data_IF_016470062248
#
_entry.id   IF_016470062248
#
_cell.length_a   1.000
_cell.length_b   1.000
_cell.length_c   1.000
_cell.angle_alpha   90.00
_cell.angle_beta   90.00
_cell.angle_gamma   90.00
#
_symmetry.space_group_name_H-M   'P 1'
#
loop_
_entity.id
_entity.type
_entity.pdbx_description
1 polymer ?
#
# COMPACT_ATOMS: atom_id res chain seq x y z
N UNK A 1 -37.75 34.67 -12.08
CA UNK A 1 -37.71 33.92 -10.71
C UNK A 1 -36.80 32.47 -10.86
N UNK A 2 -37.94 32.08 -12.59
CA UNK A 2 -37.08 30.55 -13.03
C UNK A 2 -36.10 30.44 -13.56
N UNK A 3 -35.79 31.43 -13.97
CA UNK A 3 -34.36 31.89 -14.76
C UNK A 3 -32.74 32.01 -13.95
N UNK A 4 -33.26 32.83 -12.69
CA UNK A 4 -31.90 32.99 -11.66
C UNK A 4 -32.35 31.89 -10.78
N UNK A 5 -33.06 30.63 -10.74
CA UNK A 5 -33.02 29.29 -9.63
C UNK A 5 -32.03 28.30 -11.04
N UNK A 6 -31.97 28.40 -12.04
CA UNK A 6 -31.43 27.53 -13.26
C UNK A 6 -30.27 28.18 -13.34
N UNK A 7 -29.87 29.01 -13.04
CA UNK A 7 -28.31 29.90 -13.12
C UNK A 7 -27.83 29.85 -11.74
N UNK A 8 -28.53 29.62 -10.75
CA UNK A 8 -27.79 29.19 -9.34
C UNK A 8 -27.33 27.21 -8.76
N UNK A 9 -28.19 26.99 -9.96
CA UNK A 9 -27.98 25.19 -9.67
C UNK A 9 -26.64 24.76 -10.61
N UNK A 10 -26.42 25.85 -11.63
CA UNK A 10 -24.84 25.71 -12.14
C UNK A 10 -23.53 26.01 -12.05
N UNK A 11 -23.61 26.93 -11.14
CA UNK A 11 -22.37 27.07 -9.59
C UNK A 11 -21.65 26.11 -8.85
N UNK A 12 -23.11 24.85 -8.59
CA UNK A 12 -22.70 24.19 -7.73
C UNK A 12 -21.65 22.58 -8.71
N UNK A 13 -21.82 22.54 -9.81
CA UNK A 13 -21.08 21.82 -10.77
C UNK A 13 -19.60 21.83 -10.45
N UNK A 14 -18.90 23.01 -10.58
CA UNK A 14 -17.34 23.04 -10.55
C UNK A 14 -16.57 22.62 -8.93
N UNK A 15 -17.35 22.16 -8.24
CA UNK A 15 -16.81 22.35 -6.64
C UNK A 15 -15.59 20.73 -6.57
N UNK A 16 -16.37 19.63 -7.39
CA UNK A 16 -15.14 18.60 -7.58
C UNK A 16 -13.83 18.06 -8.07
N UNK A 17 -13.22 19.56 -8.27
CA UNK A 17 -11.76 19.03 -8.92
C UNK A 17 -10.90 19.47 -8.04
N UNK A 18 -10.19 18.75 -6.85
CA UNK A 18 -9.39 19.20 -5.50
C UNK A 18 -8.49 17.78 -5.24
N UNK A 19 -8.76 16.64 -5.49
CA UNK A 19 -8.44 15.80 -4.92
C UNK A 19 -7.44 15.55 -5.79
N UNK A 20 -6.05 16.12 -6.06
CA UNK A 20 -4.95 15.89 -6.44
C UNK A 20 -4.00 14.84 -5.17
N UNK A 21 -3.89 13.32 -5.78
CA UNK A 21 -2.80 12.61 -4.72
C UNK A 21 -2.04 13.32 -4.22
N UNK A 22 -1.74 13.32 -3.21
CA UNK A 22 -0.55 13.90 -2.41
C UNK A 22 0.62 13.14 -3.11
N UNK A 23 0.63 12.29 -3.89
CA UNK A 23 1.88 11.72 -4.48
C UNK A 23 1.68 11.82 -5.88
N UNK A 24 1.90 12.64 -6.26
CA UNK A 24 2.10 13.15 -7.87
C UNK A 24 3.66 12.68 -8.70
N UNK A 25 3.33 12.12 -9.28
CA UNK A 25 4.63 11.73 -9.56
C UNK A 25 5.74 12.40 -10.21
N UNK A 26 5.11 14.13 -10.38
CA UNK A 26 6.18 15.02 -10.34
C UNK A 26 7.70 15.34 -9.37
N UNK A 27 7.30 14.88 -8.11
CA UNK A 27 7.99 15.45 -7.25
C UNK A 27 9.12 14.30 -6.54
N UNK A 28 9.34 13.48 -7.20
CA UNK A 28 10.08 11.87 -6.50
C UNK A 28 11.80 12.64 -6.48
N UNK A 29 12.29 12.65 -5.94
CA UNK A 29 13.48 13.17 -6.05
C UNK A 29 14.53 11.98 -5.73
N UNK A 30 14.24 10.60 -6.24
CA UNK A 30 14.91 9.07 -6.50
C UNK A 30 14.47 8.29 -7.55
N UNK A 31 15.61 7.58 -7.81
CA UNK A 31 15.20 6.39 -9.14
C UNK A 31 15.34 5.33 -8.29
N UNK A 32 14.72 4.28 -8.64
CA UNK A 32 14.58 2.94 -8.43
C UNK A 32 15.15 1.86 -9.72
N UNK A 33 16.76 1.58 -9.52
CA UNK A 33 17.77 0.80 -10.57
C UNK A 33 16.76 -0.45 -10.68
N UNK A 34 16.37 -1.00 -9.62
CA UNK A 34 16.13 -2.62 -9.50
C UNK A 34 15.31 -2.77 -7.96
N UNK A 35 15.02 -3.83 -8.25
CA UNK A 35 13.99 -4.64 -7.34
C UNK A 35 13.65 -5.93 -7.03
N UNK A 36 14.95 -6.58 -6.18
CA UNK A 36 14.85 -8.04 -6.10
C UNK A 36 13.97 -8.54 -5.03
N UNK A 37 13.10 -9.66 -5.52
CA UNK A 37 12.31 -10.38 -4.38
C UNK A 37 13.05 -11.65 -3.77
N UNK A 38 13.24 -11.41 -2.02
CA UNK A 38 14.38 -12.55 -1.43
C UNK A 38 13.71 -13.82 -1.42
N UNK A 39 12.13 -13.82 -0.47
CA UNK A 39 11.36 -14.64 -0.55
C UNK A 39 10.33 -15.21 -1.81
N UNK A 40 9.95 -14.91 -2.60
CA UNK A 40 9.11 -15.29 -4.06
C UNK A 40 7.24 -15.58 -3.28
N UNK A 41 7.58 -14.85 -2.38
CA UNK A 41 5.85 -14.69 -1.97
C UNK A 41 4.93 -14.12 -2.27
N UNK A 42 3.92 -14.12 -2.73
CA UNK A 42 2.45 -13.40 -3.79
C UNK A 42 2.36 -11.88 -2.67
N UNK A 43 2.83 -11.86 -1.85
CA UNK A 43 2.55 -10.65 -0.71
C UNK A 43 3.97 -9.92 -1.79
N UNK A 44 4.50 -10.06 -1.36
CA UNK A 44 6.32 -9.52 -2.00
C UNK A 44 5.64 -8.80 -3.43
N UNK A 45 5.60 -9.94 -4.15
CA UNK A 45 5.01 -9.52 -5.62
C UNK A 45 4.37 -8.81 -5.95
N UNK A 46 2.87 -8.77 -5.22
CA UNK A 46 2.14 -7.04 -5.21
C UNK A 46 2.51 -6.20 -5.03
N UNK A 47 3.68 -5.83 -3.76
CA UNK A 47 4.10 -4.87 -3.21
C UNK A 47 4.64 -4.28 -4.09
N UNK A 48 5.85 -5.08 -4.81
CA UNK A 48 7.07 -5.22 -6.40
C UNK A 48 6.15 -4.16 -7.26
N UNK A 49 4.65 -4.68 -7.56
CA UNK A 49 4.40 -4.45 -8.75
C UNK A 49 3.44 -3.21 -8.61
N UNK A 50 3.62 -3.05 -7.08
CA UNK A 50 2.53 -1.27 -6.52
C UNK A 50 4.27 -0.15 -6.89
N UNK A 51 4.90 -0.70 -6.16
CA UNK A 51 6.10 0.07 -6.44
C UNK A 51 5.94 0.58 -7.67
N UNK A 52 6.46 -0.31 -8.79
CA UNK A 52 6.65 -0.32 -9.62
C UNK A 52 5.82 0.43 -10.94
N UNK A 53 4.66 0.98 -10.41
CA UNK A 53 3.55 1.63 -10.62
C UNK A 53 3.81 3.07 -10.69
N UNK A 54 4.53 2.90 -9.74
CA UNK A 54 5.12 4.81 -9.27
C UNK A 54 5.90 5.20 -10.56
N UNK A 55 5.92 6.28 -11.32
CA UNK A 55 6.48 6.99 -12.23
C UNK A 55 7.80 7.28 -11.59
N UNK A 56 9.02 7.83 -11.75
CA UNK A 56 10.24 8.01 -10.94
C UNK A 56 10.67 8.53 -11.78
N UNK A 57 11.13 9.59 -11.67
CA UNK A 57 11.91 10.29 -12.61
C UNK A 57 12.97 10.43 -12.24
N UNK A 58 14.21 11.21 -13.69
CA UNK A 58 15.55 10.12 -13.57
C UNK A 58 16.17 11.68 -12.10
N UNK A 59 16.64 11.00 -11.92
CA UNK A 59 17.10 11.48 -10.35
C UNK A 59 18.48 11.08 -10.24
N UNK A 60 19.87 12.27 -9.51
CA UNK A 60 21.02 11.91 -8.55
C UNK A 60 20.44 10.59 -7.40
N UNK A 61 20.10 10.72 -7.45
CA UNK A 61 19.81 9.52 -6.01
C UNK A 61 19.12 7.99 -6.46
N UNK A 62 19.96 7.17 -7.34
CA UNK A 62 19.51 5.76 -7.47
C UNK A 62 19.80 4.51 -6.31
N UNK A 63 18.25 4.03 -6.29
CA UNK A 63 18.17 2.66 -5.37
C UNK A 63 18.17 1.49 -5.66
N UNK A 64 18.72 0.79 -5.27
CA UNK A 64 18.39 -0.81 -5.64
C UNK A 64 17.67 -1.36 -4.03
N UNK A 65 16.43 -1.86 -4.22
CA UNK A 65 15.98 -2.45 -3.68
C UNK A 65 15.81 -4.31 -3.26
N UNK A 66 15.85 -4.78 -2.06
CA UNK A 66 15.63 -6.21 -1.83
C UNK A 66 14.65 -6.08 -0.88
N UNK A 67 13.68 -6.88 -1.12
CA UNK A 67 11.98 -6.57 -0.10
C UNK A 67 11.63 -8.31 -0.15
N UNK A 68 11.33 -8.36 1.12
CA UNK A 68 10.80 -9.62 1.53
C UNK A 68 9.35 -9.18 2.43
N UNK A 69 8.29 -9.85 2.35
CA UNK A 69 7.09 -10.12 3.53
C UNK A 69 6.95 -11.17 4.17
N UNK A 70 5.99 -11.19 5.37
CA UNK A 70 5.91 -11.98 5.88
C UNK A 70 3.86 -11.59 6.05
N UNK A 71 3.13 -12.49 6.12
CA UNK A 71 1.58 -12.42 5.90
C UNK A 71 1.41 -12.98 7.24
N UNK A 72 0.30 -12.86 8.14
CA UNK A 72 0.41 -13.55 9.31
C UNK A 72 -1.23 -13.50 9.14
N UNK A 73 -2.32 -14.24 9.29
CA UNK A 73 -3.52 -14.59 9.63
C UNK A 73 -3.66 -15.04 11.20
N UNK A 74 -4.24 -14.35 11.91
CA UNK A 74 -4.84 -15.20 13.66
C UNK A 74 -6.26 -14.82 13.94
N UNK A 75 -6.73 -15.50 14.37
CA UNK A 75 -7.44 -15.81 15.51
C UNK A 75 -7.64 -14.72 16.92
N UNK A 76 -8.30 -13.45 16.90
CA UNK A 76 -8.26 -12.48 18.31
C UNK A 76 -9.13 -12.38 19.49
N UNK A 77 -10.38 -13.17 18.75
CA UNK A 77 -11.29 -13.26 19.52
C UNK A 77 -12.10 -14.82 19.41
N UNK A 78 -12.64 -15.28 20.27
CA UNK A 78 -13.65 -16.83 20.48
C UNK A 78 -15.17 -16.33 20.80
N UNK A 79 -16.45 -17.23 20.54
CA UNK A 79 -17.38 -16.84 21.19
C UNK A 79 -17.38 -18.15 22.56
N UNK A 80 -17.96 -18.24 23.10
CA UNK A 80 -18.88 -18.94 24.68
C UNK A 80 -18.41 -20.18 23.97
N UNK A 81 -18.41 -20.77 22.64
CA UNK A 81 -18.52 -22.18 22.35
C UNK A 81 -17.04 -22.46 21.59
N UNK A 82 -15.92 -21.30 21.71
CA UNK A 82 -14.86 -21.57 21.08
C UNK A 82 -14.99 -21.43 19.35
N UNK A 83 -15.91 -21.08 18.92
CA UNK A 83 -15.88 -20.73 17.39
C UNK A 83 -15.60 -19.02 17.64
N UNK A 84 -14.35 -18.74 15.89
CA UNK A 84 -14.10 -17.83 15.55
C UNK A 84 -15.00 -16.41 15.70
N UNK A 85 -14.62 -15.35 16.75
CA UNK A 85 -15.77 -13.99 16.18
C UNK A 85 -14.81 -13.08 15.03
N UNK A 86 -13.56 -12.76 15.28
CA UNK A 86 -12.75 -11.73 14.66
C UNK A 86 -11.15 -12.60 14.50
N UNK A 87 -10.78 -12.03 13.53
CA UNK A 87 -9.52 -12.48 12.79
C UNK A 87 -8.79 -11.33 12.82
N UNK A 88 -7.55 -11.40 12.66
CA UNK A 88 -6.43 -10.82 12.24
C UNK A 88 -5.47 -10.93 11.26
N UNK A 89 -5.28 -10.00 10.09
CA UNK A 89 -4.12 -10.22 9.42
C UNK A 89 -3.30 -8.94 9.51
N UNK A 90 -1.77 -9.54 9.15
CA UNK A 90 -0.79 -8.75 9.86
C UNK A 90 -0.03 -9.33 7.98
N UNK A 91 0.60 -7.79 7.65
CA UNK A 91 1.69 -7.90 6.86
C UNK A 91 2.98 -7.14 7.40
N UNK A 92 4.09 -7.92 7.51
CA UNK A 92 5.13 -7.32 7.55
C UNK A 92 5.86 -6.97 6.61
N UNK A 93 6.98 -6.12 6.16
CA UNK A 93 7.25 -5.88 4.91
C UNK A 93 9.09 -5.37 5.65
N UNK A 94 10.49 -5.86 5.18
CA UNK A 94 11.26 -5.45 4.90
C UNK A 94 12.24 -4.87 3.56
N UNK A 95 12.65 -3.73 3.68
CA UNK A 95 13.19 -3.14 2.73
C UNK A 95 14.57 -3.05 2.83
N UNK A 96 15.28 -3.45 2.02
CA UNK A 96 16.81 -3.56 2.32
C UNK A 96 17.05 -2.11 1.13
N UNK A 97 17.55 -0.74 1.14
CA UNK A 97 17.62 -0.07 0.44
C UNK A 97 19.71 0.19 0.24
N UNK A 98 19.69 -0.40 -1.05
CA UNK A 98 21.34 0.03 -1.54
C UNK A 98 21.09 0.91 -2.43
N UNK A 99 22.95 1.06 -2.22
CA UNK A 99 23.20 2.02 -3.38
C UNK A 99 23.38 1.33 -4.60
N UNK A 100 23.95 2.40 -5.53
CA UNK A 100 23.02 2.07 -7.47
C UNK A 100 24.35 0.47 -7.64
N UNK A 101 25.52 0.59 -6.79
CA UNK A 101 26.56 -0.77 -6.99
C UNK A 101 25.84 -2.13 -6.41
N UNK A 102 24.74 -1.95 -5.30
CA UNK A 102 23.92 -3.16 -4.86
C UNK A 102 25.30 -3.45 -3.69
N UNK A 103 26.11 -2.97 -3.39
CA UNK A 103 26.69 -3.44 -2.41
C UNK A 103 26.65 -2.92 -1.06
N UNK A 104 26.40 -0.99 -1.33
CA UNK A 104 26.44 -0.86 0.27
C UNK A 104 24.70 -0.76 0.35
N UNK A 105 24.75 -1.22 1.94
CA UNK A 105 23.57 -0.89 2.15
C UNK A 105 23.49 0.55 3.03
N UNK A 106 21.94 0.86 2.22
CA UNK A 106 22.14 2.68 3.26
C UNK A 106 21.26 2.92 4.20
N UNK A 107 20.00 1.72 3.83
CA UNK A 107 19.07 1.58 5.15
C UNK A 107 18.23 0.26 4.86
N UNK A 108 17.53 -0.28 6.41
CA UNK A 108 16.89 -1.21 6.14
C UNK A 108 14.98 -0.83 6.92
N UNK A 109 14.30 -0.51 5.60
CA UNK A 109 12.92 0.33 6.34
C UNK A 109 12.15 -1.29 6.58
N UNK A 110 11.43 -1.24 7.76
CA UNK A 110 10.61 -2.09 8.26
C UNK A 110 9.38 -1.57 8.40
N UNK A 111 8.33 -2.15 7.97
CA UNK A 111 6.91 -1.74 8.31
C UNK A 111 6.10 -2.43 8.36
N UNK A 112 4.87 -2.57 9.47
CA UNK A 112 3.65 -3.69 9.76
C UNK A 112 2.54 -2.55 9.55
N UNK A 113 1.51 -3.64 9.17
CA UNK A 113 0.52 -3.36 9.16
C UNK A 113 -0.71 -4.63 9.05
N UNK A 114 -1.52 -3.75 10.08
CA UNK A 114 -2.66 -4.72 10.60
C UNK A 114 -4.28 -4.63 10.44
N UNK A 115 -4.99 -5.20 10.12
CA UNK A 115 -6.55 -5.26 10.00
C UNK A 115 -7.45 -6.27 11.16
N UNK A 116 -8.23 -5.86 11.47
CA UNK A 116 -9.39 -6.21 12.50
C UNK A 116 -10.72 -6.89 11.73
N UNK A 117 -11.17 -8.08 11.26
CA UNK A 117 -12.18 -8.30 10.34
C UNK A 117 -13.22 -9.24 11.45
N UNK A 118 -14.59 -9.58 11.40
CA UNK A 118 -15.12 -10.20 11.54
C UNK A 118 -15.35 -11.26 11.12
N UNK A 119 -15.14 -12.79 11.72
CA UNK A 119 -15.96 -13.86 10.85
C UNK A 119 -17.61 -13.64 10.33
N UNK A 120 -17.59 -14.66 8.59
CA UNK A 120 -18.61 -14.65 8.30
C UNK A 120 -18.81 -15.58 8.02
N UNK A 121 -20.41 -15.87 8.10
CA UNK A 121 -20.84 -17.81 7.82
C UNK A 121 -20.88 -18.11 6.58
N UNK A 122 -20.56 -16.47 5.44
CA UNK A 122 -21.01 -17.27 4.36
C UNK A 122 -19.04 -16.99 3.55
N UNK A 123 -18.66 -18.33 3.61
CA UNK A 123 -17.26 -18.52 2.98
C UNK A 123 -16.71 -17.74 1.75
N UNK A 124 -17.74 -17.60 0.71
CA UNK A 124 -17.15 -17.17 -0.31
C UNK A 124 -16.88 -15.03 -0.35
N UNK A 125 -18.13 -14.58 0.67
CA UNK A 125 -17.93 -13.43 0.76
C UNK A 125 -16.79 -12.71 1.54
N UNK A 126 -16.37 -13.98 2.10
CA UNK A 126 -15.21 -13.52 3.38
C UNK A 126 -14.12 -13.79 2.74
N UNK A 127 -13.75 -14.75 1.80
CA UNK A 127 -12.85 -14.52 0.97
C UNK A 127 -12.44 -12.73 -0.02
N UNK A 128 -13.74 -12.94 -0.39
CA UNK A 128 -13.68 -11.61 -1.23
C UNK A 128 -13.23 -10.67 -0.32
N UNK A 129 -13.85 -10.36 0.90
CA UNK A 129 -13.50 -9.26 1.63
C UNK A 129 -12.23 -9.23 2.31
N UNK A 130 -11.11 -10.81 2.02
CA UNK A 130 -10.00 -10.98 2.95
C UNK A 130 -9.10 -10.62 1.77
N UNK A 131 -9.58 -10.59 0.41
CA UNK A 131 -8.97 -10.09 -0.76
C UNK A 131 -8.88 -8.88 -0.73
N UNK A 132 -10.11 -8.07 -0.47
CA UNK A 132 -10.06 -6.48 -0.55
C UNK A 132 -9.34 -6.29 1.10
N UNK A 133 -9.13 -6.70 1.99
CA UNK A 133 -8.43 -5.72 3.05
C UNK A 133 -6.80 -6.56 2.70
N UNK A 134 -6.37 -7.72 2.25
CA UNK A 134 -4.90 -8.46 2.04
C UNK A 134 -4.45 -6.46 0.78
N UNK A 135 -5.30 -6.47 -0.49
CA UNK A 135 -5.35 -5.21 -1.18
C UNK A 135 -5.03 -3.82 -0.52
N UNK A 136 -5.66 -3.84 -0.12
CA UNK A 136 -5.54 -2.53 0.65
C UNK A 136 -4.34 -1.90 1.60
N UNK A 137 -4.25 -3.35 2.19
CA UNK A 137 -2.92 -3.18 3.08
C UNK A 137 -1.38 -3.21 2.70
N UNK A 138 -1.28 -4.04 1.10
CA UNK A 138 -0.13 -3.87 0.37
C UNK A 138 -0.51 -2.50 -0.04
N UNK A 139 -1.31 -1.73 -0.69
CA UNK A 139 -1.43 -0.47 -1.24
C UNK A 139 -0.88 0.53 0.34
N UNK A 140 -1.14 0.73 1.20
CA UNK A 140 -0.47 1.60 1.84
C UNK A 140 1.43 1.01 2.18
N UNK A 141 1.29 -0.25 2.52
CA UNK A 141 2.72 -0.66 2.76
C UNK A 141 3.61 0.05 1.45
N UNK A 142 2.88 -0.05 0.22
CA UNK A 142 3.83 0.31 -1.31
C UNK A 142 3.85 2.03 -0.86
N UNK A 143 3.05 2.91 -0.30
CA UNK A 143 3.28 3.86 -0.04
C UNK A 143 3.76 4.65 0.78
N UNK A 144 4.03 3.98 2.09
CA UNK A 144 4.55 4.39 2.79
C UNK A 144 5.96 3.77 2.78
N UNK A 145 6.32 3.03 1.69
CA UNK A 145 7.90 2.61 1.60
C UNK A 145 7.92 3.38 0.62
N UNK A 146 7.69 4.22 -0.32
CA UNK A 146 8.04 5.30 -1.53
C UNK A 146 8.08 6.65 -0.70
N UNK A 147 7.19 7.12 0.52
CA UNK A 147 7.45 8.32 1.37
C UNK A 147 8.71 8.07 2.34
N UNK A 148 8.97 6.83 2.84
CA UNK A 148 10.17 6.46 3.16
C UNK A 148 11.96 7.23 2.11
N UNK A 149 11.36 5.91 1.49
CA UNK A 149 12.69 6.39 -0.05
C UNK A 149 12.68 7.64 0.02
N UNK A 150 11.48 8.67 -0.31
CA UNK A 150 11.50 9.95 -0.38
C UNK A 150 12.25 11.41 0.85
N UNK A 151 12.19 10.45 1.68
CA UNK A 151 12.60 11.19 3.42
C UNK A 151 14.38 10.91 3.66
N UNK A 152 14.62 9.70 2.21
CA UNK A 152 16.13 9.69 2.44
C UNK A 152 17.34 10.42 1.58
#
# INVERSE_FOLDING_TARGET
>A
MKKLLSSLCFLFIFSCSGYEPIFSTKDMNFYIDGIENIDNEETTKNIIRNIRSYKLNDSKKNYFLKINSTKKNKITSRDSKGDPLTYRITIEVNVDVLKDDQILLLNTIKIKKEFIYNYQKNQFELGQYKKDIIQNLINKLSEEIILKLQLM
#
